data_IF_132485537104
#
_entry.id   IF_132485537104
#
_cell.length_a   1.000
_cell.length_b   1.000
_cell.length_c   1.000
_cell.angle_alpha   90.00
_cell.angle_beta   90.00
_cell.angle_gamma   90.00
#
_symmetry.space_group_name_H-M   'P 1'
#
loop_
_entity.id
_entity.type
_entity.pdbx_description
1 polymer ?
#
# COMPACT_ATOMS: atom_id res chain seq x y z
N UNK A 1 32.57 61.51 17.81
CA UNK A 1 32.40 61.89 16.14
C UNK A 1 31.63 60.97 16.12
N UNK A 2 30.51 61.21 15.83
CA UNK A 2 29.16 60.81 15.30
C UNK A 2 29.16 60.34 13.88
N UNK A 3 28.64 59.42 13.16
CA UNK A 3 28.37 59.19 12.34
C UNK A 3 26.92 57.85 12.38
N UNK A 4 26.02 58.66 11.97
CA UNK A 4 24.52 58.11 11.68
C UNK A 4 24.59 57.67 10.05
N UNK A 5 24.08 56.08 9.75
CA UNK A 5 23.98 55.67 8.62
C UNK A 5 22.74 54.95 8.49
N UNK A 6 21.38 55.70 8.29
CA UNK A 6 20.23 54.96 7.61
C UNK A 6 20.00 53.94 7.14
N UNK A 7 19.60 52.65 7.39
CA UNK A 7 19.65 51.31 6.00
C UNK A 7 18.13 51.09 6.13
N UNK A 8 17.84 51.46 5.04
CA UNK A 8 17.11 51.06 3.81
C UNK A 8 16.18 49.95 3.97
N UNK A 9 14.49 50.01 4.31
CA UNK A 9 13.99 48.67 4.73
C UNK A 9 13.14 48.46 3.19
N UNK A 10 14.20 47.59 2.20
CA UNK A 10 13.43 47.16 1.05
C UNK A 10 12.17 46.36 1.71
N UNK A 11 11.13 46.92 0.80
CA UNK A 11 9.79 45.79 0.93
C UNK A 11 10.31 44.66 0.10
N UNK A 12 10.36 43.97 -0.07
CA UNK A 12 10.17 42.36 -0.69
C UNK A 12 8.69 42.58 -1.28
N UNK A 13 8.55 42.64 -2.79
CA UNK A 13 7.64 42.32 -3.22
C UNK A 13 6.76 40.89 -3.83
N UNK A 14 5.77 40.19 -3.48
CA UNK A 14 6.22 39.34 -3.43
C UNK A 14 5.32 38.58 -5.07
N UNK A 15 5.87 37.52 -5.12
CA UNK A 15 6.49 36.75 -6.33
C UNK A 15 4.81 36.38 -7.25
N UNK A 16 5.05 36.96 -8.55
CA UNK A 16 3.48 36.86 -9.17
C UNK A 16 2.55 35.58 -9.12
N UNK A 17 1.41 35.61 -8.93
CA UNK A 17 0.72 34.09 -8.54
C UNK A 17 0.59 33.36 -10.10
N UNK A 18 0.86 32.17 -10.43
CA UNK A 18 0.89 31.64 -11.27
C UNK A 18 -0.49 30.69 -11.30
N UNK A 19 -1.39 31.27 -11.19
CA UNK A 19 -2.66 30.33 -11.19
C UNK A 19 -3.84 31.38 -11.44
N UNK A 20 -4.85 32.12 -12.65
CA UNK A 20 -5.81 32.81 -12.05
C UNK A 20 -6.77 32.58 -10.89
N UNK A 21 -7.28 32.91 -10.48
CA UNK A 21 -8.12 33.20 -9.17
C UNK A 21 -9.74 32.76 -9.86
N UNK A 22 -10.68 32.05 -9.55
CA UNK A 22 -11.75 31.89 -9.90
C UNK A 22 -12.84 32.70 -10.03
N UNK A 23 -13.56 33.84 -11.18
CA UNK A 23 -14.52 35.02 -11.33
C UNK A 23 -15.78 34.12 -10.11
N UNK A 24 -15.92 35.08 -9.16
CA UNK A 24 -16.93 35.01 -8.01
C UNK A 24 -17.97 35.92 -8.98
N UNK A 25 -19.11 35.78 -9.65
CA UNK A 25 -19.99 35.96 -10.45
C UNK A 25 -20.59 34.98 -10.96
N UNK A 26 -21.56 34.30 -10.19
CA UNK A 26 -22.78 33.43 -10.76
C UNK A 26 -23.83 33.58 -9.63
N UNK A 27 -25.03 33.83 -10.54
CA UNK A 27 -26.37 33.48 -9.24
C UNK A 27 -26.88 32.52 -9.05
N UNK A 28 -27.74 32.55 -7.78
CA UNK A 28 -28.10 31.28 -7.69
C UNK A 28 -29.53 31.10 -8.23
N UNK A 29 -29.84 29.82 -8.69
CA UNK A 29 -30.89 28.68 -9.08
C UNK A 29 -32.12 29.16 -8.05
N UNK A 30 -33.51 29.73 -8.82
CA UNK A 30 -34.45 29.99 -7.97
C UNK A 30 -34.79 28.28 -7.64
N UNK A 31 -35.65 28.38 -6.48
CA UNK A 31 -36.35 27.26 -6.11
C UNK A 31 -37.63 27.64 -6.88
N UNK A 32 -37.90 26.08 -7.79
CA UNK A 32 -39.50 25.93 -8.02
C UNK A 32 -39.71 24.91 -7.66
N UNK A 33 -40.99 24.84 -6.54
CA UNK A 33 -42.54 24.32 -5.99
C UNK A 33 -43.18 23.17 -6.91
N UNK A 34 -43.17 22.17 -6.75
CA UNK A 34 -44.20 21.17 -6.48
C UNK A 34 -44.93 21.23 -8.09
N UNK A 35 -44.90 20.13 -8.17
CA UNK A 35 -45.48 18.89 -9.40
C UNK A 35 -45.59 16.87 -8.44
N UNK A 36 -46.73 16.62 -8.31
CA UNK A 36 -47.63 15.59 -7.74
C UNK A 36 -47.14 15.02 -8.81
N UNK A 37 -47.23 13.15 -8.21
CA UNK A 37 -46.65 11.98 -9.34
C UNK A 37 -47.98 11.34 -10.53
N UNK A 38 -47.33 11.39 -11.79
CA UNK A 38 -48.52 10.27 -12.46
C UNK A 38 -48.00 9.47 -12.94
N UNK A 39 -48.75 8.38 -12.43
CA UNK A 39 -48.38 6.55 -12.71
C UNK A 39 -48.46 6.51 -14.33
N UNK A 40 -47.86 5.86 -14.84
CA UNK A 40 -47.54 5.43 -16.62
C UNK A 40 -47.24 4.39 -16.38
N UNK A 41 -47.17 2.63 -16.93
CA UNK A 41 -46.31 1.65 -17.28
C UNK A 41 -45.21 1.26 -17.79
N UNK A 42 -44.32 0.81 -17.17
CA UNK A 42 -42.82 0.62 -17.99
C UNK A 42 -42.92 0.55 -19.03
N UNK A 43 -42.62 0.86 -19.86
CA UNK A 43 -42.00 1.10 -21.65
C UNK A 43 -40.64 0.11 -21.60
N UNK A 44 -40.16 -1.61 -21.39
CA UNK A 44 -39.02 -2.49 -21.56
C UNK A 44 -37.95 -1.52 -22.73
N UNK A 45 -37.18 -0.61 -22.56
CA UNK A 45 -35.78 -0.73 -23.14
C UNK A 45 -34.92 -1.02 -23.06
N UNK A 46 -33.96 -2.32 -23.34
CA UNK A 46 -32.97 -3.12 -23.14
C UNK A 46 -32.07 -2.02 -23.58
N UNK A 47 -30.95 -1.22 -22.57
CA UNK A 47 -29.80 -0.82 -22.71
C UNK A 47 -29.03 -2.32 -21.62
N UNK A 48 -28.12 -2.77 -22.93
CA UNK A 48 -27.64 -3.76 -22.49
C UNK A 48 -25.96 -2.98 -22.38
N UNK A 49 -25.80 -2.63 -20.84
CA UNK A 49 -24.76 -1.82 -20.28
C UNK A 49 -24.25 -3.29 -19.61
N UNK A 50 -23.07 -3.94 -20.08
CA UNK A 50 -22.04 -5.07 -19.59
C UNK A 50 -21.64 -4.10 -18.17
N UNK A 51 -22.36 -3.74 -17.60
CA UNK A 51 -22.50 -3.62 -15.97
C UNK A 51 -22.39 -5.10 -15.48
N UNK A 52 -21.90 -6.03 -15.13
CA UNK A 52 -21.97 -7.10 -14.61
C UNK A 52 -21.31 -6.86 -13.52
N UNK A 53 -22.19 -6.77 -12.48
CA UNK A 53 -22.10 -6.86 -11.22
C UNK A 53 -20.91 -6.96 -10.33
N UNK A 54 -19.81 -6.55 -10.44
CA UNK A 54 -18.59 -6.88 -9.97
C UNK A 54 -18.68 -6.54 -8.24
N UNK A 55 -18.89 -7.94 -7.73
CA UNK A 55 -19.52 -7.76 -5.87
C UNK A 55 -17.64 -7.34 -5.34
N UNK A 56 -17.98 -6.28 -5.03
CA UNK A 56 -16.84 -5.68 -4.60
C UNK A 56 -16.00 -7.00 -2.81
N UNK A 57 -15.38 -7.42 -3.11
CA UNK A 57 -15.17 -8.80 -2.18
C UNK A 57 -14.66 -7.82 -0.92
N UNK A 58 -15.81 -7.71 0.02
CA UNK A 58 -15.49 -7.17 1.58
C UNK A 58 -14.34 -6.46 2.17
N UNK A 59 -13.38 -7.81 2.01
CA UNK A 59 -11.96 -7.79 2.51
C UNK A 59 -10.89 -7.92 1.24
N UNK A 60 -11.56 -7.51 0.39
CA UNK A 60 -10.42 -7.62 -0.51
C UNK A 60 -9.60 -5.80 -0.51
N UNK A 61 -8.60 -6.08 -1.38
CA UNK A 61 -7.58 -4.45 -1.20
C UNK A 61 -8.18 -3.52 -1.43
N UNK A 62 -9.64 -3.16 -2.51
CA UNK A 62 -9.67 -2.60 -3.05
C UNK A 62 -11.24 -1.47 -1.99
N UNK A 63 -11.58 -2.80 -1.00
CA UNK A 63 -12.89 -2.31 -0.33
C UNK A 63 -12.19 -1.39 0.71
N UNK A 64 -11.05 -0.70 0.49
CA UNK A 64 -10.99 -0.06 1.96
C UNK A 64 -9.74 1.39 1.30
N UNK A 65 -9.91 2.37 2.26
CA UNK A 65 -9.05 3.36 1.78
C UNK A 65 -7.61 3.60 1.86
N UNK A 66 -5.81 3.37 1.07
CA UNK A 66 -5.07 3.42 1.75
C UNK A 66 -4.52 3.50 3.02
N UNK A 67 -4.36 3.09 3.86
CA UNK A 67 -3.94 3.50 5.53
C UNK A 67 -2.11 3.14 5.72
N UNK A 68 -1.93 3.74 6.95
CA UNK A 68 -0.38 3.51 6.99
C UNK A 68 -0.44 2.36 8.01
N UNK A 69 -1.51 1.77 8.59
CA UNK A 69 -1.43 0.77 8.89
C UNK A 69 -1.43 -0.79 8.37
N UNK A 70 -1.54 -0.46 6.53
CA UNK A 70 -1.51 -1.48 5.94
C UNK A 70 0.27 -2.16 5.68
N UNK A 71 1.10 -0.97 5.87
CA UNK A 71 2.52 -1.53 5.37
C UNK A 71 2.97 -2.46 6.73
N UNK A 72 1.86 -2.67 7.64
CA UNK A 72 2.13 -4.19 8.14
C UNK A 72 2.59 -5.10 7.57
N UNK A 73 1.89 -5.06 6.04
CA UNK A 73 1.90 -6.45 5.02
C UNK A 73 3.32 -6.41 4.92
N UNK A 74 4.20 -5.00 4.38
CA UNK A 74 5.62 -4.93 4.21
C UNK A 74 6.52 -5.60 5.61
N UNK A 75 6.28 -5.46 6.60
CA UNK A 75 6.76 -5.76 8.00
C UNK A 75 6.50 -7.17 8.10
N UNK A 76 5.92 -8.03 7.72
CA UNK A 76 5.41 -9.67 7.65
C UNK A 76 6.35 -9.97 7.14
N UNK A 77 6.53 -9.36 5.86
CA UNK A 77 7.70 -9.66 4.75
C UNK A 77 9.17 -9.71 4.91
N UNK A 78 9.96 -9.15 4.04
CA UNK A 78 11.10 -8.61 4.25
C UNK A 78 11.32 -6.94 4.14
N UNK A 79 10.38 -6.60 4.74
CA UNK A 79 10.14 -5.02 5.08
C UNK A 79 11.03 -4.51 6.59
N UNK A 80 11.66 -3.89 6.78
CA UNK A 80 12.13 -3.54 8.07
C UNK A 80 12.20 -1.66 8.22
N UNK A 81 11.60 -2.00 9.54
CA UNK A 81 11.53 -0.35 10.13
C UNK A 81 12.47 0.15 11.37
N UNK A 82 13.40 1.25 11.29
CA UNK A 82 13.95 1.94 12.22
C UNK A 82 13.27 2.80 12.64
N UNK A 83 13.69 2.96 14.13
CA UNK A 83 13.32 4.11 14.87
C UNK A 83 14.68 5.24 15.39
N UNK A 84 13.99 6.10 15.04
CA UNK A 84 15.22 7.32 15.75
C UNK A 84 14.45 9.03 15.62
N UNK A 85 14.86 9.11 17.39
CA UNK A 85 14.09 9.70 17.76
C UNK A 85 12.72 9.57 18.23
N UNK A 86 12.07 10.70 18.31
CA UNK A 86 10.30 10.41 17.68
C UNK A 86 10.01 10.30 16.37
N UNK A 87 10.50 9.55 15.42
CA UNK A 87 10.17 9.49 13.95
C UNK A 87 10.85 7.76 13.89
N UNK A 88 10.43 7.27 12.38
CA UNK A 88 10.69 5.97 12.04
C UNK A 88 11.09 6.26 10.60
N UNK A 89 11.63 5.22 10.35
CA UNK A 89 11.44 5.05 8.90
C UNK A 89 11.57 3.50 8.11
N UNK A 90 10.80 2.89 7.27
CA UNK A 90 10.27 1.46 6.66
C UNK A 90 11.66 1.74 5.30
N UNK A 91 12.49 0.80 5.33
CA UNK A 91 13.06 0.49 3.81
C UNK A 91 12.40 -1.26 3.64
N UNK A 92 12.72 -1.48 2.45
CA UNK A 92 12.24 -3.02 1.68
C UNK A 92 13.32 -2.68 0.40
N UNK A 93 13.60 -4.09 0.76
CA UNK A 93 15.19 -4.01 -0.37
C UNK A 93 14.16 -5.35 -1.58
N UNK A 94 13.74 -4.90 -2.46
CA UNK A 94 13.00 -5.48 -4.00
C UNK A 94 14.52 -5.98 -5.57
N UNK A 95 13.76 -6.76 -6.14
CA UNK A 95 14.33 -7.97 -6.64
C UNK A 95 14.04 -7.39 -8.10
N UNK A 96 13.23 -6.51 -8.31
CA UNK A 96 12.63 -5.85 -9.78
C UNK A 96 12.43 -4.27 -9.90
N UNK A 97 12.68 -3.60 -10.97
CA UNK A 97 12.14 -2.56 -10.78
C UNK A 97 11.12 -1.78 -11.05
N UNK A 98 10.06 -2.77 -11.74
CA UNK A 98 8.74 -2.71 -11.62
C UNK A 98 8.16 -2.76 -10.04
N UNK A 99 8.66 -3.36 -8.75
CA UNK A 99 8.00 -3.47 -7.63
C UNK A 99 8.52 -2.25 -6.51
N UNK A 100 9.53 -1.58 -7.19
CA UNK A 100 9.91 -0.02 -6.90
C UNK A 100 9.15 0.85 -6.68
N UNK A 101 8.56 0.60 -8.83
CA UNK A 101 7.73 1.50 -9.20
C UNK A 101 6.00 1.68 -8.06
N UNK A 102 5.67 0.08 -7.97
CA UNK A 102 4.24 -0.21 -7.35
C UNK A 102 4.55 0.34 -5.52
N UNK A 103 5.61 -0.01 -5.03
CA UNK A 103 6.25 0.23 -3.57
C UNK A 103 6.02 1.98 -3.42
N UNK A 104 6.63 2.70 -4.49
CA UNK A 104 6.95 4.27 -4.19
C UNK A 104 5.25 4.63 -3.92
N UNK A 105 4.27 4.23 -5.88
CA UNK A 105 3.04 4.60 -5.47
C UNK A 105 2.17 4.44 -4.36
N UNK A 106 2.38 3.25 -3.99
CA UNK A 106 1.70 2.50 -2.76
C UNK A 106 2.01 3.59 -1.50
N UNK A 107 3.25 3.64 -0.69
CA UNK A 107 3.80 4.80 -0.30
C UNK A 107 3.30 6.25 -0.29
N UNK A 108 3.73 6.53 -1.66
CA UNK A 108 2.72 8.19 -1.70
C UNK A 108 1.35 7.64 -1.25
N UNK A 109 0.57 7.11 -2.14
CA UNK A 109 -0.73 7.03 -1.61
C UNK A 109 -1.52 7.33 0.31
N UNK A 110 -0.18 6.93 0.89
CA UNK A 110 -0.25 7.02 1.99
C UNK A 110 0.41 7.93 2.74
N UNK A 111 0.41 8.94 1.72
CA UNK A 111 0.94 10.49 2.34
C UNK A 111 2.77 10.11 2.80
N UNK A 112 3.25 9.28 2.13
CA UNK A 112 4.88 9.04 2.96
C UNK A 112 5.26 9.22 1.37
N UNK A 113 6.60 10.24 1.61
CA UNK A 113 7.65 10.36 0.59
C UNK A 113 8.78 9.00 0.82
N UNK A 114 8.65 8.55 -0.26
CA UNK A 114 9.82 7.60 -0.62
C UNK A 114 11.21 7.71 -1.59
N UNK A 115 12.02 7.43 -1.60
CA UNK A 115 13.55 7.15 -2.56
C UNK A 115 13.54 5.98 -2.42
N UNK A 116 14.46 5.58 -4.25
CA UNK A 116 14.78 4.11 -3.87
C UNK A 116 16.42 4.07 -4.35
N UNK A 117 17.26 3.29 -4.26
CA UNK A 117 18.82 3.35 -4.39
C UNK A 117 19.11 1.99 -5.07
N UNK A 118 19.93 1.71 -6.00
CA UNK A 118 20.45 0.19 -6.40
C UNK A 118 21.58 -0.17 -5.11
N UNK A 119 21.14 -1.46 -5.30
CA UNK A 119 21.84 -2.01 -4.07
C UNK A 119 22.74 -3.30 -5.20
N UNK A 120 23.59 -3.99 -3.62
CA UNK A 120 24.32 -5.46 -4.30
C UNK A 120 23.29 -6.37 -5.24
N UNK A 121 23.55 -7.39 -6.34
CA UNK A 121 23.13 -8.53 -6.64
C UNK A 121 21.78 -7.75 -7.36
N UNK A 122 21.72 -6.44 -8.42
CA UNK A 122 20.58 -6.05 -8.86
C UNK A 122 19.46 -5.80 -7.93
N UNK A 123 19.50 -5.66 -7.08
CA UNK A 123 18.42 -5.20 -6.29
C UNK A 123 18.00 -3.70 -5.81
N UNK A 124 16.91 -3.35 -5.07
CA UNK A 124 17.30 -2.26 -5.18
C UNK A 124 16.25 -1.62 -3.43
N UNK A 125 16.95 -0.87 -2.78
CA UNK A 125 16.42 -0.52 -1.48
C UNK A 125 15.46 0.79 -1.46
N UNK A 126 13.96 0.52 -1.32
CA UNK A 126 12.77 1.34 -1.23
C UNK A 126 12.82 1.71 -0.36
N UNK A 127 13.19 3.05 0.20
CA UNK A 127 12.94 3.36 1.72
C UNK A 127 11.91 4.62 1.98
N UNK A 128 11.33 4.81 3.28
CA UNK A 128 10.82 6.62 3.36
C UNK A 128 11.57 7.16 4.15
N UNK A 129 11.18 8.57 3.97
CA UNK A 129 11.61 9.45 4.93
C UNK A 129 11.24 9.36 6.59
N UNK A 130 12.34 9.58 7.53
CA UNK A 130 11.95 9.34 8.38
C UNK A 130 10.92 10.71 9.26
N UNK A 131 9.50 9.62 9.66
CA UNK A 131 8.45 10.54 10.11
C UNK A 131 7.71 10.09 11.28
N UNK A 132 7.14 11.13 11.73
CA UNK A 132 6.27 10.65 13.43
C UNK A 132 5.22 9.76 12.80
N UNK A 133 4.58 10.08 11.31
CA UNK A 133 3.54 9.06 10.56
C UNK A 133 4.03 7.27 11.24
N UNK A 134 5.19 7.41 10.91
CA UNK A 134 5.43 5.73 11.00
C UNK A 134 5.34 5.22 12.34
N UNK A 135 5.45 6.30 13.52
CA UNK A 135 5.96 6.26 15.03
C UNK A 135 5.27 4.89 15.49
N UNK A 136 3.86 4.54 15.24
CA UNK A 136 2.63 3.95 16.43
C UNK A 136 2.91 2.56 15.33
N UNK A 137 3.34 2.74 14.32
CA UNK A 137 3.44 1.00 13.02
C UNK A 137 4.74 0.81 14.00
N UNK A 138 5.87 1.37 13.91
CA UNK A 138 7.16 0.90 14.39
C UNK A 138 7.58 0.81 16.33
N UNK A 139 6.54 1.39 16.98
CA UNK A 139 6.26 1.22 18.26
C UNK A 139 5.63 -0.23 18.40
N UNK A 140 4.58 -0.28 17.86
CA UNK A 140 3.94 -1.85 17.64
C UNK A 140 4.55 -3.30 16.84
N UNK A 141 5.61 -2.91 16.46
CA UNK A 141 6.04 -4.19 15.58
C UNK A 141 7.88 -4.07 16.07
N UNK A 142 8.35 -3.29 16.58
CA UNK A 142 9.55 -3.04 17.57
C UNK A 142 9.94 -3.69 19.04
N UNK A 143 10.38 -4.92 19.34
CA UNK A 143 10.61 -4.72 20.69
C UNK A 143 12.09 -5.20 21.11
N UNK A 144 12.73 -3.86 21.39
CA UNK A 144 13.88 -3.80 21.79
C UNK A 144 14.87 -3.71 20.29
N UNK A 145 15.56 -4.11 19.91
CA UNK A 145 15.82 -4.56 18.12
C UNK A 145 14.93 -5.65 17.18
N UNK A 146 14.80 -6.42 18.11
CA UNK A 146 14.02 -7.49 17.13
C UNK A 146 12.40 -7.27 16.45
N UNK A 147 12.16 -7.32 15.69
CA UNK A 147 11.05 -7.30 14.79
C UNK A 147 9.94 -8.12 14.93
N UNK A 148 9.01 -7.58 15.14
CA UNK A 148 8.12 -8.73 15.66
C UNK A 148 6.24 -8.97 15.82
N UNK A 149 5.89 -8.91 15.20
CA UNK A 149 4.32 -8.80 14.59
C UNK A 149 3.46 -8.81 16.03
N UNK A 150 2.48 -7.76 16.12
CA UNK A 150 1.36 -7.76 17.75
C UNK A 150 0.73 -8.71 17.72
N UNK A 151 0.14 -8.65 18.76
CA UNK A 151 -0.64 -10.01 19.29
C UNK A 151 -2.16 -10.08 18.11
N UNK A 152 -2.43 -8.55 17.75
CA UNK A 152 -3.57 -8.35 17.07
C UNK A 152 -3.05 -8.05 15.93
N UNK A 153 -2.44 -8.67 15.32
CA UNK A 153 -1.52 -8.92 13.84
C UNK A 153 -2.43 -9.76 12.80
N UNK A 154 -3.12 -9.03 11.79
CA UNK A 154 -4.14 -9.91 10.59
C UNK A 154 -3.66 -9.80 9.41
N UNK A 155 -3.95 -10.34 8.35
CA UNK A 155 -3.86 -9.93 7.33
C UNK A 155 -5.20 -10.10 6.64
N UNK A 156 -5.03 -8.48 6.01
CA UNK A 156 -6.37 -7.41 5.46
C UNK A 156 -5.56 -8.34 3.91
N UNK A 157 -6.69 -7.95 2.58
CA UNK A 157 -6.61 -7.99 1.25
C UNK A 157 -5.29 -6.90 1.35
N UNK A 158 -5.22 -5.33 1.45
CA UNK A 158 -4.09 -4.88 1.07
C UNK A 158 -2.98 -4.78 1.93
N UNK A 159 -2.98 -5.30 3.11
CA UNK A 159 -1.43 -6.16 3.74
C UNK A 159 -0.78 -7.28 3.15
N UNK A 160 -2.01 -7.66 2.44
CA UNK A 160 -1.48 -9.01 1.46
C UNK A 160 -0.84 -8.44 -0.02
N UNK A 161 -1.58 -7.56 -0.85
CA UNK A 161 -1.03 -6.93 -1.60
C UNK A 161 0.45 -6.32 -1.52
N UNK A 162 0.35 -5.36 -0.56
CA UNK A 162 1.84 -4.64 -0.06
C UNK A 162 2.88 -6.19 0.20
N UNK A 163 2.64 -6.68 0.87
CA UNK A 163 3.81 -8.31 0.74
C UNK A 163 3.92 -8.86 -0.45
N UNK A 164 2.80 -9.10 -1.05
CA UNK A 164 2.96 -9.35 -2.62
C UNK A 164 3.58 -8.87 -3.82
N UNK A 165 3.42 -7.51 -3.62
CA UNK A 165 4.10 -6.78 -4.59
C UNK A 165 5.77 -6.06 -3.95
N UNK A 166 5.81 -6.61 -2.95
CA UNK A 166 7.45 -5.99 -2.35
C UNK A 166 8.51 -7.55 -2.66
N UNK A 167 7.47 -8.97 -2.25
CA UNK A 167 8.24 -10.04 -2.13
C UNK A 167 7.48 -11.24 -2.67
N UNK A 168 6.39 -11.26 -3.36
CA UNK A 168 5.80 -12.42 -3.70
C UNK A 168 6.35 -12.92 -4.88
N UNK A 169 6.39 -13.88 -4.73
CA UNK A 169 6.64 -14.66 -6.89
C UNK A 169 5.95 -16.14 -6.84
N UNK A 170 4.68 -16.16 -7.62
CA UNK A 170 4.38 -17.21 -8.14
C UNK A 170 5.07 -17.94 -9.03
N UNK A 171 4.65 -19.33 -8.66
CA UNK A 171 5.52 -20.46 -9.18
C UNK A 171 4.23 -21.45 -9.50
N UNK A 172 4.24 -21.24 -10.95
CA UNK A 172 3.54 -21.87 -12.08
C UNK A 172 3.39 -23.31 -11.42
N UNK A 173 2.36 -24.38 -11.50
CA UNK A 173 0.90 -24.29 -12.06
C UNK A 173 0.51 -23.93 -10.94
N UNK A 174 0.63 -23.56 -9.56
CA UNK A 174 -0.25 -24.21 -8.49
C UNK A 174 0.52 -23.53 -7.36
N UNK A 175 1.29 -22.47 -7.43
CA UNK A 175 2.29 -21.90 -5.86
C UNK A 175 1.99 -20.63 -6.01
N UNK A 176 2.56 -20.33 -5.08
CA UNK A 176 2.82 -18.97 -4.95
C UNK A 176 3.46 -18.69 -3.26
N UNK A 177 4.94 -17.96 -3.74
CA UNK A 177 5.70 -17.75 -2.66
C UNK A 177 5.88 -16.41 -2.08
N UNK A 178 5.75 -16.22 -0.86
CA UNK A 178 5.48 -14.75 -0.27
C UNK A 178 6.98 -15.21 1.30
N UNK A 179 8.30 -14.09 0.43
CA UNK A 179 9.16 -14.62 0.93
C UNK A 179 9.03 -13.78 2.07
N UNK A 180 9.84 -13.88 3.50
CA UNK A 180 10.25 -13.02 4.50
C UNK A 180 11.51 -12.78 4.79
N UNK A 181 11.77 -11.83 5.98
CA UNK A 181 13.17 -11.57 6.19
C UNK A 181 13.92 -12.36 6.66
N UNK A 182 15.09 -12.15 6.33
CA UNK A 182 15.87 -13.56 6.55
C UNK A 182 16.49 -13.35 8.21
N UNK A 183 16.81 -12.37 8.56
CA UNK A 183 17.04 -12.60 9.70
C UNK A 183 15.86 -12.30 11.23
N UNK A 184 14.37 -12.37 10.79
CA UNK A 184 13.30 -12.17 11.09
C UNK A 184 12.75 -13.01 11.56
N UNK A 185 13.09 -13.91 12.92
CA UNK A 185 12.84 -15.45 12.86
C UNK A 185 11.59 -15.23 13.67
N UNK A 186 11.43 -14.50 14.45
CA UNK A 186 10.42 -13.66 15.64
C UNK A 186 8.83 -13.51 14.76
N UNK A 187 8.95 -13.17 13.38
CA UNK A 187 7.90 -12.77 12.62
C UNK A 187 7.34 -14.33 11.84
N UNK A 188 8.59 -15.31 11.98
CA UNK A 188 7.99 -16.23 10.64
C UNK A 188 6.20 -17.13 11.20
N UNK A 189 6.50 -17.72 12.71
CA UNK A 189 5.52 -18.60 13.03
C UNK A 189 4.23 -17.63 13.03
N UNK A 190 4.38 -15.95 13.62
CA UNK A 190 3.07 -15.64 13.76
C UNK A 190 2.26 -14.94 12.44
N UNK A 191 3.25 -14.80 11.58
CA UNK A 191 2.89 -14.78 10.13
C UNK A 191 2.26 -15.67 9.71
N UNK A 192 2.42 -16.89 9.53
CA UNK A 192 1.97 -17.89 9.25
C UNK A 192 0.93 -18.41 9.56
N UNK A 193 0.62 -18.02 10.91
CA UNK A 193 -0.67 -18.13 11.33
C UNK A 193 -2.03 -16.86 11.09
N UNK A 194 -1.50 -16.02 10.84
CA UNK A 194 -2.05 -15.01 10.52
C UNK A 194 -2.45 -15.41 8.76
N UNK A 195 -1.49 -16.16 8.24
CA UNK A 195 -1.84 -16.36 6.96
C UNK A 195 -3.04 -17.83 6.67
N UNK A 196 -3.16 -18.61 7.71
CA UNK A 196 -4.45 -19.66 8.09
C UNK A 196 -5.29 -18.71 8.41
N UNK A 197 -5.33 -17.97 9.13
CA UNK A 197 -6.84 -17.41 9.51
C UNK A 197 -7.11 -16.47 8.07
N UNK A 198 -6.20 -16.19 7.65
CA UNK A 198 -6.93 -15.51 6.26
C UNK A 198 -7.21 -16.55 4.88
N UNK A 199 -7.06 -17.93 5.39
CA UNK A 199 -7.66 -18.92 4.62
C UNK A 199 -6.91 -19.67 3.20
N UNK A 200 -5.08 -18.66 3.68
CA UNK A 200 -3.76 -18.87 2.81
C UNK A 200 -2.85 -19.60 3.44
N UNK A 201 -3.74 -20.98 4.42
CA UNK A 201 -2.70 -21.88 5.09
C UNK A 201 -1.51 -22.38 4.28
N UNK A 202 -0.18 -22.60 4.36
CA UNK A 202 1.31 -22.34 4.00
C UNK A 202 1.82 -23.30 4.66
N UNK A 203 3.16 -23.71 3.75
CA UNK A 203 4.25 -24.31 4.41
C UNK A 203 5.58 -23.48 4.15
N UNK A 204 6.09 -23.30 5.39
CA UNK A 204 7.11 -22.32 5.93
C UNK A 204 7.99 -22.96 5.52
N UNK A 205 8.88 -22.62 4.18
CA UNK A 205 10.39 -22.85 3.72
C UNK A 205 11.37 -22.43 4.53
N UNK A 206 12.36 -23.30 5.16
CA UNK A 206 13.53 -22.77 5.21
C UNK A 206 14.82 -22.31 4.35
N UNK A 207 15.43 -21.12 5.33
CA UNK A 207 16.80 -21.27 4.12
C UNK A 207 17.14 -21.87 3.39
N UNK A 208 17.27 -23.58 3.90
CA UNK A 208 17.79 -24.38 2.93
C UNK A 208 17.08 -24.72 2.07
N UNK A 209 15.49 -24.45 1.71
CA UNK A 209 14.45 -24.80 1.04
C UNK A 209 14.29 -23.70 -0.23
N UNK A 210 15.07 -22.45 -0.42
CA UNK A 210 14.85 -21.59 -0.97
C UNK A 210 14.40 -20.51 -0.35
N UNK A 211 13.93 -20.70 1.28
CA UNK A 211 13.37 -19.56 2.02
C UNK A 211 14.00 -18.44 2.45
N UNK A 212 13.83 -18.04 3.57
CA UNK A 212 12.85 -18.26 4.42
C UNK A 212 11.20 -17.53 3.31
N UNK A 213 10.46 -18.43 3.53
CA UNK A 213 8.87 -18.25 2.77
C UNK A 213 8.07 -18.67 2.86
N UNK A 214 6.40 -18.17 2.82
CA UNK A 214 5.48 -19.10 2.88
C UNK A 214 4.83 -19.92 1.21
N UNK A 215 5.29 -20.66 1.30
CA UNK A 215 4.86 -21.51 -0.04
C UNK A 215 3.40 -21.91 0.09
N UNK A 216 2.37 -21.59 -0.66
CA UNK A 216 1.00 -21.37 -0.92
C UNK A 216 0.68 -22.07 -1.90
N UNK A 217 -0.13 -23.32 -1.75
CA UNK A 217 0.09 -24.36 -2.66
C UNK A 217 -1.47 -24.62 -2.70
N UNK A 218 -2.37 -24.58 -4.03
CA UNK A 218 -3.26 -25.55 -4.45
C UNK A 218 -4.50 -24.14 -4.97
N UNK A 219 -5.02 -24.97 -5.75
CA UNK A 219 -6.03 -23.61 -6.51
C UNK A 219 -6.80 -22.72 -6.34
N UNK A 220 -7.45 -23.47 -4.72
CA UNK A 220 -8.43 -23.09 -4.45
C UNK A 220 -7.69 -21.87 -3.49
N UNK A 221 -6.71 -21.96 -2.74
CA UNK A 221 -6.26 -21.17 -1.91
C UNK A 221 -5.45 -19.78 -2.86
N UNK A 222 -5.14 -20.54 -3.69
CA UNK A 222 -4.32 -19.39 -4.94
C UNK A 222 -5.40 -18.13 -5.79
N UNK A 223 -6.77 -19.05 -5.63
CA UNK A 223 -8.10 -17.91 -5.66
C UNK A 223 -8.13 -16.94 -5.24
N UNK A 224 -8.18 -17.72 -3.76
CA UNK A 224 -8.52 -16.81 -2.58
C UNK A 224 -7.54 -15.69 -2.34
N UNK A 225 -6.50 -15.79 -2.43
CA UNK A 225 -5.12 -14.96 -2.97
C UNK A 225 -5.42 -14.08 -3.85
N UNK A 226 -5.41 -14.33 -5.07
CA UNK A 226 -5.55 -13.61 -5.75
C UNK A 226 -7.37 -12.21 -5.77
N UNK A 227 -8.46 -13.21 -5.55
CA UNK A 227 -9.41 -12.65 -4.68
C UNK A 227 -8.86 -11.51 -3.42
N UNK A 228 -8.16 -11.93 -2.55
CA UNK A 228 -7.77 -10.85 -1.88
C UNK A 228 -6.75 -9.84 -1.92
N UNK A 229 -5.96 -9.87 -2.53
CA UNK A 229 -4.89 -8.80 -3.27
C UNK A 229 -5.21 -8.04 -4.33
N UNK A 230 -6.42 -8.50 -5.12
CA UNK A 230 -7.37 -7.35 -6.53
C UNK A 230 -6.28 -7.44 -7.59
N UNK A 231 -6.37 -6.67 -8.79
CA UNK A 231 -6.14 -6.78 -9.81
C UNK A 231 -4.22 -6.40 -9.42
N UNK A 232 -3.67 -7.10 -10.63
CA UNK A 232 -2.08 -6.41 -10.72
C UNK A 232 -1.88 -5.01 -10.67
N UNK A 233 -1.15 -4.41 -10.01
CA UNK A 233 -0.57 -3.04 -10.36
C UNK A 233 0.22 -3.17 -11.57
N UNK A 234 -0.50 -1.33 -12.17
CA UNK A 234 0.07 -1.26 -13.57
C UNK A 234 0.99 -1.91 -13.81
N UNK A 235 2.28 -1.47 -13.37
CA UNK A 235 3.80 -1.65 -13.21
C UNK A 235 3.81 -3.20 -13.19
N UNK A 236 2.90 -4.06 -12.92
CA UNK A 236 3.15 -5.22 -12.46
C UNK A 236 2.99 -5.74 -13.70
N UNK A 237 4.34 -7.50 -14.20
CA UNK A 237 4.41 -8.13 -15.19
C UNK A 237 3.31 -8.73 -15.18
N UNK A 238 2.14 -9.31 -15.89
CA UNK A 238 1.07 -10.33 -15.76
C UNK A 238 1.25 -11.56 -15.22
N UNK A 239 2.32 -12.01 -15.53
CA UNK A 239 2.93 -13.11 -14.88
C UNK A 239 3.25 -12.78 -13.07
N UNK A 240 3.74 -11.92 -12.98
CA UNK A 240 4.19 -11.71 -11.53
C UNK A 240 3.36 -11.64 -10.17
N UNK A 241 1.66 -11.59 -10.81
CA UNK A 241 0.36 -11.35 -10.23
C UNK A 241 -0.17 -12.88 -10.13
N UNK A 242 -0.69 -13.07 -8.81
CA UNK A 242 -1.77 -14.37 -8.60
C UNK A 242 -2.83 -14.04 -9.26
N UNK A 243 -3.42 -14.90 -10.33
CA UNK A 243 -4.68 -15.06 -11.23
C UNK A 243 -5.39 -15.87 -10.93
#
# INVERSE_FOLDING_TARGET
>A
MSLSGLGDTGKAEPPPALFPAPDSDAPAPARRRGGQPQNGPPRNGSVQGDDAGRQLVFFGAEAAEPAVADLAGLLAGPGEVVRMGGTARLSVQVDAAWRVHVLVAELAARGLAASWEPTEGERHAVRTSYTRVLKPLAAAWLHGSAKRPPATFHLTGRRLRLWLAAAGTPEPPDACLLRLGADDQECWEPTGVALAAAGLAGTLLGPADGGPAYRITGRRRLARLAELVGDPPRAAPPEAWPT
#
